data_IF_484878214135
#
_entry.id   IF_484878214135
#
_cell.length_a   1.000
_cell.length_b   1.000
_cell.length_c   1.000
_cell.angle_alpha   90.00
_cell.angle_beta   90.00
_cell.angle_gamma   90.00
#
_symmetry.space_group_name_H-M   'P 1'
#
loop_
_entity.id
_entity.type
_entity.pdbx_description
1 polymer ?
#
# COMPACT_ATOMS: atom_id res chain seq x y z
N UNK A 1 47.25 -85.32 30.94
CA UNK A 1 45.77 -84.84 30.78
C UNK A 1 46.40 -83.55 30.16
N UNK A 2 45.56 -83.24 28.77
CA UNK A 2 45.60 -81.73 28.00
C UNK A 2 45.41 -82.24 26.93
N UNK A 3 43.81 -81.82 26.31
CA UNK A 3 42.98 -82.61 25.38
C UNK A 3 43.10 -82.37 23.92
N UNK A 4 42.94 -83.26 23.25
CA UNK A 4 42.51 -83.11 21.98
C UNK A 4 40.80 -82.81 21.27
N UNK A 5 41.08 -81.79 20.32
CA UNK A 5 39.85 -81.43 19.59
C UNK A 5 39.75 -81.23 18.22
N UNK A 6 38.92 -82.08 17.21
CA UNK A 6 39.79 -82.08 16.27
C UNK A 6 39.16 -81.10 14.54
N UNK A 7 39.50 -81.62 13.54
CA UNK A 7 38.76 -81.55 11.94
C UNK A 7 39.32 -80.62 11.13
N UNK A 8 39.51 -80.95 10.22
CA UNK A 8 39.06 -81.95 9.32
C UNK A 8 39.92 -81.18 7.83
N UNK A 9 39.80 -82.31 6.41
CA UNK A 9 40.55 -82.35 5.26
C UNK A 9 40.34 -81.28 4.32
N UNK A 10 40.93 -80.69 3.48
CA UNK A 10 40.82 -79.59 2.34
C UNK A 10 40.81 -80.73 1.13
N UNK A 11 39.41 -80.74 0.61
CA UNK A 11 39.68 -80.89 -0.60
C UNK A 11 39.83 -79.86 -2.29
N UNK A 12 40.90 -80.13 -2.99
CA UNK A 12 41.00 -80.23 -4.45
C UNK A 12 40.74 -79.11 -5.27
N UNK A 13 41.55 -78.05 -5.78
CA UNK A 13 41.02 -76.99 -6.83
C UNK A 13 40.50 -78.02 -8.06
N UNK A 14 39.53 -77.12 -8.51
CA UNK A 14 39.36 -77.75 -10.11
C UNK A 14 39.64 -76.32 -10.51
N UNK A 15 40.17 -76.60 -12.17
CA UNK A 15 40.13 -76.23 -13.24
C UNK A 15 40.02 -74.82 -13.94
N UNK A 16 40.74 -73.82 -14.32
CA UNK A 16 40.85 -72.73 -15.10
C UNK A 16 39.55 -72.79 -15.51
N UNK A 17 39.06 -71.12 -15.88
CA UNK A 17 38.27 -70.82 -16.50
C UNK A 17 39.06 -69.05 -17.41
N UNK A 18 39.29 -69.17 -18.46
CA UNK A 18 39.54 -67.67 -19.40
C UNK A 18 38.58 -67.12 -19.52
N UNK A 19 38.22 -66.31 -19.16
CA UNK A 19 36.88 -65.54 -19.70
C UNK A 19 37.00 -65.28 -21.40
N UNK A 20 35.32 -65.02 -22.15
CA UNK A 20 35.23 -64.80 -22.98
C UNK A 20 35.52 -63.58 -23.43
N UNK A 21 35.90 -63.36 -25.16
CA UNK A 21 36.48 -62.10 -25.55
C UNK A 21 35.14 -61.22 -25.36
N UNK A 22 35.02 -59.77 -25.16
CA UNK A 22 34.29 -58.83 -24.97
C UNK A 22 33.52 -58.15 -26.57
N UNK A 23 32.14 -58.77 -26.61
CA UNK A 23 32.01 -58.31 -27.65
C UNK A 23 31.81 -56.48 -27.56
N UNK A 24 31.72 -55.87 -28.69
CA UNK A 24 31.56 -54.39 -29.54
C UNK A 24 30.45 -54.14 -29.15
N UNK A 25 30.17 -53.55 -27.75
CA UNK A 25 28.94 -53.10 -27.06
C UNK A 25 28.93 -51.59 -27.44
N UNK A 26 28.30 -50.69 -28.66
CA UNK A 26 27.82 -49.71 -28.69
C UNK A 26 27.28 -49.18 -27.71
N UNK A 27 26.76 -48.04 -26.84
CA UNK A 27 25.75 -48.15 -26.27
C UNK A 27 24.94 -47.23 -26.85
N UNK A 28 23.79 -47.03 -26.55
CA UNK A 28 22.61 -46.73 -27.13
C UNK A 28 22.43 -45.36 -26.92
N UNK A 29 22.34 -44.48 -27.90
CA UNK A 29 21.96 -43.17 -27.80
C UNK A 29 21.33 -42.52 -26.27
N UNK A 30 21.99 -41.38 -25.77
CA UNK A 30 21.34 -40.78 -24.10
C UNK A 30 20.09 -40.21 -24.77
N UNK A 31 18.71 -40.82 -24.11
CA UNK A 31 17.73 -40.51 -24.20
C UNK A 31 17.84 -39.17 -23.39
N UNK A 32 17.42 -38.14 -23.77
CA UNK A 32 16.99 -36.84 -23.06
C UNK A 32 15.67 -36.96 -22.95
N UNK A 33 15.94 -36.99 -21.97
CA UNK A 33 14.53 -36.87 -20.58
C UNK A 33 13.32 -35.72 -20.67
N UNK A 34 13.46 -34.90 -21.06
CA UNK A 34 12.81 -33.40 -21.46
C UNK A 34 12.40 -33.73 -23.19
N UNK A 35 12.65 -34.89 -24.30
CA UNK A 35 12.13 -34.40 -25.21
C UNK A 35 10.60 -35.28 -25.35
N UNK A 36 9.69 -34.35 -25.20
CA UNK A 36 7.84 -34.92 -25.33
C UNK A 36 7.69 -35.61 -26.72
N UNK A 37 6.96 -36.46 -26.24
CA UNK A 37 6.49 -37.33 -27.11
C UNK A 37 5.38 -36.26 -28.32
N UNK A 38 5.66 -36.94 -29.72
CA UNK A 38 5.00 -36.17 -30.85
C UNK A 38 3.52 -36.46 -30.91
N UNK A 39 2.88 -35.53 -30.25
CA UNK A 39 1.44 -35.55 -30.23
C UNK A 39 0.81 -35.07 -29.33
N UNK A 40 1.28 -34.92 -27.74
CA UNK A 40 0.89 -33.66 -26.93
C UNK A 40 0.31 -32.93 -26.76
N UNK A 41 -0.84 -32.81 -26.65
CA UNK A 41 -1.47 -31.22 -26.84
C UNK A 41 -1.23 -30.19 -25.70
N UNK A 42 -1.25 -29.04 -25.64
CA UNK A 42 -0.37 -28.25 -25.17
C UNK A 42 -1.35 -28.30 -23.58
N UNK A 43 -0.86 -28.38 -22.76
CA UNK A 43 -1.84 -28.53 -21.19
C UNK A 43 -1.97 -26.64 -21.26
N UNK A 44 -3.32 -26.84 -20.71
CA UNK A 44 -4.82 -25.84 -20.23
C UNK A 44 -3.73 -24.83 -19.92
N UNK A 45 -4.19 -23.44 -20.44
CA UNK A 45 -3.01 -22.63 -19.37
C UNK A 45 -3.61 -22.84 -18.06
N UNK A 46 -1.94 -22.86 -16.91
CA UNK A 46 -2.75 -22.91 -15.78
C UNK A 46 -3.11 -21.69 -15.34
N UNK A 47 -4.29 -21.97 -14.31
CA UNK A 47 -5.23 -20.46 -14.01
C UNK A 47 -4.12 -19.58 -13.51
N UNK A 48 -3.99 -18.30 -13.87
CA UNK A 48 -3.23 -17.51 -13.24
C UNK A 48 -3.73 -17.09 -11.94
N UNK A 49 -2.42 -17.80 -11.14
CA UNK A 49 -3.11 -16.96 -9.78
C UNK A 49 -2.76 -15.87 -9.78
N UNK A 50 -3.85 -14.95 -9.47
CA UNK A 50 -3.72 -13.90 -9.75
C UNK A 50 -2.73 -12.83 -9.42
N UNK A 51 -2.12 -12.58 -10.01
CA UNK A 51 -0.81 -11.24 -9.38
C UNK A 51 -1.73 -10.48 -8.64
N UNK A 52 -1.59 -10.66 -7.22
CA UNK A 52 -2.37 -9.39 -6.28
C UNK A 52 -1.68 -8.17 -7.11
N UNK A 53 -2.62 -7.31 -7.23
CA UNK A 53 -2.47 -5.94 -8.55
C UNK A 53 -0.76 -5.97 -7.23
N UNK A 54 0.36 -5.26 -7.59
CA UNK A 54 1.32 -4.40 -7.15
C UNK A 54 0.57 -3.56 -6.35
N UNK A 55 0.91 -3.73 -4.89
CA UNK A 55 0.31 -2.48 -4.14
C UNK A 55 0.75 -1.18 -4.95
N UNK A 56 -0.46 -0.36 -5.09
CA UNK A 56 -0.42 0.87 -6.30
C UNK A 56 0.79 1.57 -6.18
N UNK A 57 1.57 1.44 -7.10
CA UNK A 57 2.74 1.86 -7.45
C UNK A 57 2.52 3.09 -8.38
N UNK A 58 1.83 4.13 -7.45
CA UNK A 58 1.94 5.36 -7.78
C UNK A 58 0.94 5.58 -9.31
N UNK A 59 -0.11 4.89 -9.53
CA UNK A 59 -1.25 5.61 -9.87
C UNK A 59 -1.99 6.35 -10.44
N UNK A 60 -1.02 7.80 -10.20
CA UNK A 60 -1.51 9.03 -10.34
C UNK A 60 -0.18 9.82 -10.49
N UNK A 61 0.57 9.84 -11.26
CA UNK A 61 2.04 10.54 -11.72
C UNK A 61 2.60 11.39 -11.37
N UNK A 62 2.65 11.09 -9.42
CA UNK A 62 3.79 11.57 -8.45
C UNK A 62 3.77 10.85 -7.30
N UNK A 63 4.92 10.51 -6.26
CA UNK A 63 4.99 10.15 -5.31
C UNK A 63 4.22 10.55 -4.02
N UNK A 64 4.40 10.16 -2.85
CA UNK A 64 3.75 10.35 -2.33
C UNK A 64 4.18 12.20 -1.78
N UNK A 65 3.02 12.74 -1.64
CA UNK A 65 3.19 14.04 -1.16
C UNK A 65 4.07 14.34 0.42
N UNK A 66 5.06 14.90 -0.14
CA UNK A 66 5.98 15.73 1.39
C UNK A 66 4.99 16.46 1.92
N UNK A 67 5.80 16.84 3.18
CA UNK A 67 5.13 17.62 4.48
C UNK A 67 5.10 19.06 4.37
N UNK A 68 5.75 19.96 3.89
CA UNK A 68 5.60 20.94 3.21
C UNK A 68 4.58 21.15 2.73
N UNK A 69 4.26 20.48 1.35
CA UNK A 69 3.05 20.75 0.19
C UNK A 69 1.46 20.50 1.19
N UNK A 70 2.04 19.39 2.46
CA UNK A 70 1.02 19.25 3.22
C UNK A 70 0.39 20.16 4.32
N UNK A 71 1.32 20.42 4.52
CA UNK A 71 1.37 22.16 5.23
C UNK A 71 0.56 23.13 4.62
N UNK A 72 1.09 23.57 3.76
CA UNK A 72 0.48 24.77 2.33
C UNK A 72 -1.18 24.85 2.45
N UNK A 73 -1.21 23.34 1.38
CA UNK A 73 -2.87 22.97 2.06
C UNK A 73 -3.56 23.24 3.07
N UNK A 74 -2.89 22.17 4.35
CA UNK A 74 -3.82 22.33 5.74
C UNK A 74 -3.73 24.05 5.93
N UNK A 75 -2.64 24.74 5.75
CA UNK A 75 -2.48 26.11 6.19
C UNK A 75 -3.96 27.41 5.49
N UNK A 76 -3.97 26.93 4.31
CA UNK A 76 -5.27 27.19 2.87
C UNK A 76 -6.68 26.88 3.71
N UNK A 77 -6.94 25.39 4.05
CA UNK A 77 -7.79 25.11 4.10
C UNK A 77 -8.32 25.55 5.80
N UNK A 78 -7.77 25.48 6.77
CA UNK A 78 -8.05 25.66 8.19
C UNK A 78 -7.70 27.02 8.67
N UNK A 79 -6.74 27.54 8.28
CA UNK A 79 -6.30 28.98 8.87
C UNK A 79 -6.70 30.19 8.29
N UNK A 80 -6.85 30.04 6.83
CA UNK A 80 -7.67 31.17 6.35
C UNK A 80 -8.99 31.33 6.33
N UNK A 81 -10.16 29.75 6.51
CA UNK A 81 -11.67 29.88 6.76
C UNK A 81 -11.64 30.62 8.20
N UNK A 82 -10.79 29.73 9.24
CA UNK A 82 -10.43 30.49 10.40
C UNK A 82 -9.99 32.40 11.13
N UNK A 83 -9.85 32.41 10.61
CA UNK A 83 -9.41 34.17 10.37
C UNK A 83 -10.64 34.59 9.81
N UNK A 84 -11.07 34.49 9.12
CA UNK A 84 -12.26 34.88 8.58
C UNK A 84 -14.05 34.68 9.82
N UNK A 85 -14.05 33.24 10.37
CA UNK A 85 -15.22 32.93 11.09
C UNK A 85 -14.81 33.38 12.72
N UNK A 86 -13.14 33.89 12.65
CA UNK A 86 -13.34 34.68 14.50
C UNK A 86 -13.22 35.95 14.00
N UNK A 87 -13.09 36.49 13.00
CA UNK A 87 -13.76 38.23 13.10
C UNK A 87 -15.33 37.74 13.06
N UNK A 88 -15.75 37.35 12.31
CA UNK A 88 -17.44 37.00 12.24
C UNK A 88 -17.77 36.59 13.65
N UNK A 89 -17.05 36.00 14.42
CA UNK A 89 -17.58 35.39 16.04
C UNK A 89 -17.03 36.21 17.18
N UNK A 90 -15.67 37.10 17.09
CA UNK A 90 -16.20 38.23 17.37
C UNK A 90 -17.12 39.31 17.38
N UNK A 91 -16.92 39.68 16.37
CA UNK A 91 -18.31 40.66 16.36
C UNK A 91 -19.39 40.27 16.75
N UNK A 92 -20.35 39.15 16.73
CA UNK A 92 -21.47 38.30 17.65
C UNK A 92 -21.19 38.40 18.89
N UNK A 93 -19.87 38.34 19.28
CA UNK A 93 -19.50 38.18 20.64
C UNK A 93 -19.84 39.66 21.59
N UNK A 94 -19.61 41.01 20.71
CA UNK A 94 -20.43 42.12 21.30
C UNK A 94 -22.33 42.00 21.65
N UNK A 95 -22.60 41.41 21.27
CA UNK A 95 -23.91 41.19 21.29
C UNK A 95 -24.16 39.72 22.01
N UNK A 96 -23.80 38.61 21.68
CA UNK A 96 -24.14 37.63 22.58
C UNK A 96 -23.19 36.73 22.31
N UNK A 97 -22.62 36.09 23.64
CA UNK A 97 -21.22 35.57 23.70
C UNK A 97 -22.17 33.84 23.46
N UNK A 98 -23.56 33.64 24.10
CA UNK A 98 -24.15 32.26 23.36
C UNK A 98 -24.33 31.88 22.39
N UNK A 99 -24.62 33.24 21.42
CA UNK A 99 -24.87 32.91 20.04
C UNK A 99 -23.76 33.18 19.15
N UNK A 100 -22.62 33.93 19.65
CA UNK A 100 -21.06 33.54 19.26
C UNK A 100 -20.91 31.93 18.98
N UNK A 101 -21.11 31.88 20.25
CA UNK A 101 -20.53 30.01 20.59
C UNK A 101 -21.12 29.39 19.22
N UNK A 102 -22.16 29.24 19.23
CA UNK A 102 -23.24 28.51 18.49
C UNK A 102 -23.10 28.45 17.14
N UNK A 103 -22.81 30.31 16.52
CA UNK A 103 -21.95 30.58 15.14
C UNK A 103 -20.75 29.50 14.92
N UNK A 104 -19.75 29.82 15.88
CA UNK A 104 -18.49 29.22 16.08
C UNK A 104 -18.67 27.58 16.12
N UNK A 105 -19.78 27.12 16.92
CA UNK A 105 -19.29 25.93 16.57
C UNK A 105 -19.65 24.80 15.51
N UNK A 106 -21.10 25.13 14.77
CA UNK A 106 -21.66 25.28 13.49
C UNK A 106 -20.56 25.86 12.43
N UNK A 107 -19.96 27.06 12.00
CA UNK A 107 -18.86 26.69 11.39
C UNK A 107 -17.95 25.94 11.54
N UNK A 108 -16.98 25.28 11.87
CA UNK A 108 -16.04 24.61 12.05
C UNK A 108 -16.37 23.26 12.21
N UNK A 109 -17.89 23.00 12.84
CA UNK A 109 -18.53 21.44 12.39
C UNK A 109 -18.91 21.79 10.67
N UNK A 110 -19.08 22.57 9.64
CA UNK A 110 -19.41 22.90 8.94
C UNK A 110 -18.55 22.51 7.74
N UNK A 111 -17.19 23.10 8.44
CA UNK A 111 -16.22 23.20 7.62
C UNK A 111 -15.54 22.23 8.00
N UNK A 112 -15.79 21.17 8.92
CA UNK A 112 -15.29 19.79 8.59
C UNK A 112 -15.80 18.73 7.83
N UNK A 113 -16.96 19.02 7.57
CA UNK A 113 -17.68 18.01 6.83
C UNK A 113 -17.89 18.22 5.68
N UNK A 114 -17.86 19.18 5.06
CA UNK A 114 -17.17 20.17 4.04
C UNK A 114 -16.16 19.74 3.34
N UNK A 115 -15.02 19.75 4.20
CA UNK A 115 -13.51 19.39 3.52
C UNK A 115 -13.39 17.96 3.59
N UNK A 116 -14.01 17.30 4.47
CA UNK A 116 -14.52 16.04 4.50
C UNK A 116 -14.94 14.90 3.04
N UNK A 117 -16.29 16.14 2.78
CA UNK A 117 -17.30 15.80 1.95
C UNK A 117 -16.33 15.84 0.54
N UNK A 118 -15.29 16.66 0.11
CA UNK A 118 -14.71 17.27 -0.59
C UNK A 118 -13.26 16.02 -0.96
N UNK A 119 -12.76 16.01 0.11
CA UNK A 119 -11.53 14.76 -0.18
C UNK A 119 -12.29 13.68 -0.43
N UNK A 120 -13.50 13.41 0.07
CA UNK A 120 -14.35 11.77 -0.02
C UNK A 120 -14.49 11.81 -1.80
N UNK A 121 -15.33 13.01 -1.99
CA UNK A 121 -15.77 12.68 -3.34
C UNK A 121 -14.70 12.88 -4.50
N UNK A 122 -14.20 13.69 -4.12
CA UNK A 122 -12.60 14.13 -5.45
C UNK A 122 -11.25 14.32 -4.89
N UNK A 123 -11.04 13.61 -3.62
CA UNK A 123 -9.56 13.50 -3.47
C UNK A 123 -9.26 14.79 -2.74
N UNK A 124 -9.52 15.93 -3.00
CA UNK A 124 -9.12 17.30 -3.49
C UNK A 124 -9.92 18.52 -2.67
N UNK A 125 -9.50 19.23 -1.63
CA UNK A 125 -9.79 20.29 -1.39
C UNK A 125 -9.34 21.43 -2.03
N UNK A 126 -9.45 23.08 -1.43
CA UNK A 126 -8.83 23.93 -2.37
C UNK A 126 -7.80 24.25 -1.97
N UNK A 127 -7.48 24.01 -0.22
CA UNK A 127 -6.02 24.10 0.20
C UNK A 127 -4.82 22.77 -0.94
N UNK A 128 -5.91 21.81 -1.01
CA UNK A 128 -4.66 20.45 -1.26
C UNK A 128 -4.59 20.91 -2.94
N UNK A 129 -5.74 21.80 -3.43
CA UNK A 129 -5.64 21.50 -4.96
C UNK A 129 -4.50 22.65 -5.48
N UNK A 130 -4.50 23.86 -4.52
CA UNK A 130 -3.21 24.88 -4.44
C UNK A 130 -1.75 24.02 -4.22
N UNK A 131 -1.68 23.43 -3.56
CA UNK A 131 -0.29 22.43 -3.07
C UNK A 131 -0.45 21.35 -4.14
N UNK A 132 -1.07 21.08 -4.91
CA UNK A 132 -1.37 19.78 -5.82
C UNK A 132 -0.92 18.10 -5.49
N UNK A 133 -2.25 18.64 -3.92
CA UNK A 133 -2.22 17.23 -3.88
C UNK A 133 -3.44 16.22 -3.76
N UNK A 134 -3.20 15.33 -4.19
CA UNK A 134 -4.79 14.43 -3.72
C UNK A 134 -4.31 13.31 -2.56
N UNK A 135 -5.69 13.12 -2.15
CA UNK A 135 -6.12 11.79 -1.14
C UNK A 135 -6.78 10.89 -1.84
N UNK A 136 -6.21 9.79 -2.23
CA UNK A 136 -6.79 8.54 -2.48
C UNK A 136 -6.46 7.04 -1.10
N UNK A 137 -7.36 6.07 -1.49
CA UNK A 137 -7.08 5.14 -0.86
C UNK A 137 -5.91 4.21 -1.09
N UNK A 138 -5.20 4.07 -0.20
CA UNK A 138 -3.93 3.34 0.04
C UNK A 138 -4.07 1.86 -0.92
N UNK A 139 -5.06 1.21 -1.01
CA UNK A 139 -5.30 0.44 -1.51
C UNK A 139 -5.63 0.03 -2.95
N UNK A 140 -6.99 0.91 -3.79
CA UNK A 140 -7.51 1.20 -4.81
C UNK A 140 -6.64 2.42 -5.89
N UNK A 141 -5.93 3.53 -4.85
CA UNK A 141 -5.61 4.73 -5.39
C UNK A 141 -7.31 5.36 -6.04
N UNK A 142 -8.16 5.28 -5.51
CA UNK A 142 -9.49 6.04 -5.88
C UNK A 142 -9.52 6.84 -4.75
N UNK A 143 -10.49 7.59 -5.39
CA UNK A 143 -11.45 8.89 -4.05
C UNK A 143 -11.78 7.70 -2.92
N UNK A 144 -12.09 8.30 -1.85
CA UNK A 144 -12.56 7.21 -0.77
C UNK A 144 -14.03 6.74 -0.33
N UNK A 145 -15.01 8.53 -0.95
CA UNK A 145 -16.00 7.90 -1.01
C UNK A 145 -16.66 9.39 0.13
N UNK A 146 -17.44 9.98 0.30
CA UNK A 146 -17.68 10.95 1.24
C UNK A 146 -17.96 10.17 3.07
N UNK A 147 -18.66 9.25 2.93
CA UNK A 147 -18.78 8.50 4.40
C UNK A 147 -17.18 8.30 4.96
N UNK A 148 -16.19 7.53 4.29
CA UNK A 148 -14.44 7.57 4.54
C UNK A 148 -13.73 9.17 5.01
N UNK A 149 -14.38 10.01 3.87
CA UNK A 149 -13.59 11.07 3.57
C UNK A 149 -14.12 12.56 4.53
N UNK A 150 -15.56 12.03 5.33
CA UNK A 150 -15.69 13.57 6.55
C UNK A 150 -15.72 12.08 7.95
N UNK A 151 -15.52 10.73 8.19
CA UNK A 151 -15.08 10.62 8.91
C UNK A 151 -13.28 10.41 9.33
N UNK A 152 -12.35 10.16 8.07
CA UNK A 152 -10.80 10.79 8.27
C UNK A 152 -10.95 12.63 8.29
N UNK A 153 -11.74 13.56 8.16
CA UNK A 153 -11.89 14.94 9.14
C UNK A 153 -11.88 15.10 10.63
N UNK A 154 -12.95 14.19 11.11
CA UNK A 154 -12.83 13.87 12.72
C UNK A 154 -11.12 13.12 12.86
N UNK A 155 -11.14 12.36 12.38
CA UNK A 155 -9.85 11.16 12.84
C UNK A 155 -8.97 12.10 12.95
N UNK A 156 -8.44 13.00 12.16
CA UNK A 156 -7.78 14.45 12.85
C UNK A 156 -8.46 14.78 13.76
N UNK A 157 -8.42 15.08 14.10
CA UNK A 157 -9.26 15.36 15.95
C UNK A 157 -7.88 14.68 16.68
N UNK A 158 -7.68 13.47 16.32
CA UNK A 158 -6.71 12.33 17.20
C UNK A 158 -5.41 12.94 17.25
N UNK A 159 -5.45 13.54 15.55
CA UNK A 159 -3.59 14.12 15.27
C UNK A 159 -3.53 15.15 16.06
N UNK A 160 -4.59 15.71 16.62
CA UNK A 160 -4.31 17.10 17.65
C UNK A 160 -4.10 16.71 18.87
N UNK A 161 -5.08 15.84 19.46
CA UNK A 161 -5.14 15.90 20.72
C UNK A 161 -3.53 15.29 21.12
N UNK A 162 -2.69 14.76 20.25
CA UNK A 162 -0.93 14.12 20.61
C UNK A 162 -0.64 15.57 20.53
N UNK A 163 -0.77 16.77 20.97
CA UNK A 163 0.18 17.76 21.34
C UNK A 163 0.39 18.22 19.20
N UNK A 164 -0.74 18.16 18.78
CA UNK A 164 -0.12 17.95 16.76
C UNK A 164 0.97 17.34 16.40
N UNK A 165 1.38 16.52 17.61
CA UNK A 165 2.42 15.33 16.77
C UNK A 165 1.91 14.53 15.71
N UNK A 166 0.65 14.13 15.74
CA UNK A 166 0.16 13.40 14.65
C UNK A 166 0.28 14.12 13.27
N UNK A 167 0.39 15.68 13.00
CA UNK A 167 0.29 16.35 11.97
C UNK A 167 1.56 16.37 11.07
N UNK A 168 2.58 15.83 11.85
CA UNK A 168 4.08 15.92 11.88
C UNK A 168 4.53 14.65 11.64
N UNK A 169 3.88 13.47 11.89
CA UNK A 169 3.53 12.00 11.80
C UNK A 169 4.54 11.71 10.01
N UNK A 170 3.65 12.38 9.15
CA UNK A 170 4.12 12.36 7.84
C UNK A 170 5.64 12.56 6.98
N UNK A 171 6.42 13.33 7.95
CA UNK A 171 7.91 13.61 8.20
C UNK A 171 8.87 12.03 8.29
N UNK A 172 8.65 11.40 9.29
CA UNK A 172 9.03 9.86 9.51
C UNK A 172 8.38 8.43 8.95
N UNK A 173 7.14 8.61 8.96
CA UNK A 173 6.10 7.13 8.10
C UNK A 173 6.48 7.09 6.62
N UNK A 174 6.93 5.39 7.05
CA UNK A 174 6.98 5.19 5.57
C UNK A 174 6.12 5.45 4.22
N UNK A 175 4.96 5.51 4.70
CA UNK A 175 3.84 5.84 3.92
C UNK A 175 3.38 7.47 3.62
N UNK A 176 3.85 8.23 4.90
CA UNK A 176 3.96 9.44 4.86
C UNK A 176 2.31 9.95 5.15
N UNK A 177 1.72 8.96 5.86
CA UNK A 177 0.05 9.10 6.59
C UNK A 177 0.36 10.10 8.03
N UNK A 178 -0.60 10.37 8.15
CA UNK A 178 -0.97 11.07 9.44
C UNK A 178 -1.93 9.87 9.86
N UNK A 179 -2.24 9.63 11.37
CA UNK A 179 -2.89 8.56 11.96
C UNK A 179 -4.48 8.72 11.80
N UNK A 180 -5.06 9.75 11.14
CA UNK A 180 -6.80 9.18 10.53
C UNK A 180 -5.97 8.54 9.12
N UNK A 181 -4.74 8.72 8.38
CA UNK A 181 -4.85 8.71 7.22
C UNK A 181 -4.78 6.52 7.18
N UNK A 182 -3.73 6.79 8.42
CA UNK A 182 -4.10 4.86 9.17
C UNK A 182 -4.98 4.56 8.66
N UNK A 183 -5.94 5.45 9.88
CA UNK A 183 -7.10 4.78 10.45
C UNK A 183 -8.39 4.71 9.02
N UNK A 184 -8.11 5.24 8.48
CA UNK A 184 -9.00 5.28 7.10
C UNK A 184 -7.89 5.00 6.28
N UNK A 185 -7.20 4.12 5.85
CA UNK A 185 -6.38 3.41 4.85
C UNK A 185 -6.33 4.76 3.78
N UNK A 186 -5.74 5.26 4.01
CA UNK A 186 -5.58 6.56 2.57
C UNK A 186 -4.06 7.04 2.49
N UNK A 187 -3.32 7.50 1.40
CA UNK A 187 -2.38 8.26 1.15
C UNK A 187 -2.19 9.62 0.55
N UNK A 188 -1.59 10.63 0.48
CA UNK A 188 -1.65 11.85 -0.01
C UNK A 188 -0.45 11.50 -0.60
N UNK A 189 -0.93 12.05 -2.06
CA UNK A 189 -0.01 11.82 -3.86
C UNK A 189 0.18 12.89 -4.18
N UNK A 190 1.48 13.63 -4.61
CA UNK A 190 2.02 14.41 -5.55
C UNK A 190 0.96 14.78 -6.87
N UNK A 191 -0.07 15.49 -7.05
CA UNK A 191 -0.90 15.52 -8.13
C UNK A 191 -0.01 16.62 -9.49
N UNK A 192 1.00 16.78 -8.72
CA UNK A 192 2.15 18.21 -9.81
C UNK A 192 1.99 17.69 -11.28
N UNK A 193 1.81 16.85 -11.68
CA UNK A 193 2.00 16.06 -12.98
C UNK A 193 0.64 16.34 -14.10
N UNK A 194 -0.45 16.44 -13.09
CA UNK A 194 -2.07 16.96 -13.79
C UNK A 194 -1.73 17.99 -13.99
N UNK A 195 -1.77 18.92 -15.01
CA UNK A 195 -1.69 19.80 -15.51
C UNK A 195 -3.48 20.77 -15.02
N UNK A 196 -4.51 19.93 -14.45
CA UNK A 196 -5.40 20.64 -13.97
C UNK A 196 -5.56 20.58 -12.57
N UNK A 197 -4.36 20.30 -12.09
CA UNK A 197 -4.34 19.74 -10.53
C UNK A 197 -4.69 21.28 -9.29
N UNK A 198 -4.31 22.04 -10.14
CA UNK A 198 -4.77 23.61 -9.63
C UNK A 198 -6.13 24.10 -9.70
N UNK A 199 -7.02 23.60 -10.79
CA UNK A 199 -8.17 24.04 -11.12
C UNK A 199 -8.74 23.03 -10.42
N UNK A 200 -9.78 23.70 -9.44
CA UNK A 200 -10.90 23.69 -8.72
C UNK A 200 -12.33 23.46 -9.72
N UNK A 201 -12.57 21.72 -10.36
CA UNK A 201 -13.70 21.40 -11.14
C UNK A 201 -14.15 21.00 -10.16
N UNK A 202 -15.43 21.77 -10.02
CA UNK A 202 -16.96 21.17 -9.49
C UNK A 202 -17.61 20.49 -10.29
N UNK A 203 -17.48 19.76 -11.53
CA UNK A 203 -18.60 19.43 -12.36
C UNK A 203 -18.80 17.61 -12.79
#
# INVERSE_FOLDING_TARGET
>A
MSDQYPTTPQPGEPGGYTPPPASDFTPPPASDPYAAPPGAYPPPPAPSMGSYPPAPTGGAAGGLAEWPARALGGVIDYIVPGIVFSIITQVLANFSTTLSGAVSFLLNVGLYVYLGLLVGKYGVTPGKAIAKIKVVSEETGDVIGVGPGIARQFAHIIDSLICLVGWLFPLWDAKKQTLADKILKTVAINNSADPEAGVIRWS
#
